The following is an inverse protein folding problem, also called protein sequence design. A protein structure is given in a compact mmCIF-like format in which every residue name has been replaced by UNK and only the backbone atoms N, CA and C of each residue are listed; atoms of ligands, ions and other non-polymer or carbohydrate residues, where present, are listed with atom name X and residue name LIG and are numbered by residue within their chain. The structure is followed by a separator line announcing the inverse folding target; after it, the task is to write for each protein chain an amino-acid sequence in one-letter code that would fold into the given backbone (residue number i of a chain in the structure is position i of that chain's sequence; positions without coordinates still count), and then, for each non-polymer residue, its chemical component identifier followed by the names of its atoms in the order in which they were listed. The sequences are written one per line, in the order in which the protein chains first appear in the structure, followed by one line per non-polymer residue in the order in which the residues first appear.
data_IF_206080678713
#
_entry.id   IF_206080678713
#
_cell.length_a   1.000
_cell.length_b   1.000
_cell.length_c   1.000
_cell.angle_alpha   90.00
_cell.angle_beta   90.00
_cell.angle_gamma   90.00
#
_symmetry.space_group_name_H-M   'P 1'
#
loop_
_entity.id
_entity.type
_entity.pdbx_description
1 polymer ?
#
# COMPACT_ATOMS: atom_id res chain seq x y z
N UNK A 1 -25.31 23.20 -74.32
CA UNK A 1 -23.60 22.92 -74.47
C UNK A 1 -23.21 21.96 -73.17
N UNK A 2 -23.03 20.74 -73.27
CA UNK A 2 -22.37 19.57 -73.82
C UNK A 2 -21.18 19.62 -72.92
N UNK A 3 -20.41 18.46 -72.08
CA UNK A 3 -20.93 17.14 -72.25
C UNK A 3 -20.11 16.20 -71.27
N UNK A 4 -20.56 15.21 -71.55
CA UNK A 4 -20.04 14.02 -70.19
C UNK A 4 -19.03 13.61 -71.41
N UNK A 5 -17.98 12.65 -70.73
CA UNK A 5 -18.06 11.87 -70.15
C UNK A 5 -15.79 11.67 -69.96
N UNK A 6 -15.38 10.69 -68.78
CA UNK A 6 -14.49 9.41 -68.71
C UNK A 6 -13.66 9.60 -67.67
N UNK A 7 -13.69 7.96 -67.43
CA UNK A 7 -12.34 7.09 -67.23
C UNK A 7 -11.63 7.44 -65.39
N UNK A 8 -11.73 5.93 -65.26
CA UNK A 8 -10.85 5.23 -64.17
C UNK A 8 -9.53 4.88 -65.06
N UNK A 9 -8.45 4.53 -64.55
CA UNK A 9 -8.50 3.02 -63.72
C UNK A 9 -7.26 3.11 -62.52
N UNK A 10 -7.17 2.10 -61.94
CA UNK A 10 -5.89 1.57 -61.32
C UNK A 10 -5.83 1.16 -60.08
N UNK A 11 -6.28 -0.04 -60.09
CA UNK A 11 -6.13 -0.79 -58.83
C UNK A 11 -4.79 -1.95 -59.27
N UNK A 12 -3.92 -1.72 -58.38
CA UNK A 12 -2.20 -2.24 -58.53
C UNK A 12 -2.58 -3.48 -57.31
N UNK A 13 -2.12 -4.61 -58.13
CA UNK A 13 -2.25 -5.78 -57.94
C UNK A 13 -0.62 -5.95 -56.74
N UNK A 14 -0.61 -6.76 -56.21
CA UNK A 14 0.48 -7.38 -55.36
C UNK A 14 0.49 -8.48 -54.85
N UNK A 15 1.72 -9.35 -56.09
CA UNK A 15 2.00 -10.83 -56.40
C UNK A 15 1.66 -11.40 -54.89
N UNK A 16 1.46 -12.47 -54.90
CA UNK A 16 1.38 -14.12 -53.82
C UNK A 16 2.66 -14.22 -54.71
N UNK A 17 3.89 -14.06 -53.56
CA UNK A 17 5.04 -15.18 -53.35
C UNK A 17 4.14 -16.99 -53.13
N UNK A 18 4.33 -17.38 -53.90
CA UNK A 18 4.55 -19.03 -53.49
C UNK A 18 5.93 -19.56 -52.74
N UNK A 19 5.62 -19.44 -51.23
CA UNK A 19 7.14 -19.73 -50.89
C UNK A 19 6.83 -21.60 -51.32
N UNK A 20 7.93 -22.57 -51.74
CA UNK A 20 8.07 -24.00 -51.90
C UNK A 20 8.22 -24.74 -50.32
N UNK A 21 7.64 -25.69 -49.92
CA UNK A 21 7.71 -26.04 -48.78
C UNK A 21 9.04 -27.35 -48.95
N UNK A 22 9.64 -26.96 -47.47
CA UNK A 22 11.31 -27.81 -47.81
C UNK A 22 11.06 -29.05 -47.09
N UNK A 23 11.26 -30.10 -46.92
CA UNK A 23 10.36 -31.39 -45.91
C UNK A 23 11.55 -31.30 -44.41
N UNK A 24 10.85 -31.48 -43.34
CA UNK A 24 11.04 -31.76 -42.00
C UNK A 24 12.48 -32.57 -42.04
N UNK A 25 13.50 -32.34 -41.53
CA UNK A 25 14.23 -33.27 -40.96
C UNK A 25 13.61 -34.25 -39.31
N UNK A 26 13.80 -35.41 -39.88
CA UNK A 26 13.62 -36.43 -38.15
C UNK A 26 14.26 -36.06 -37.16
N UNK A 27 13.34 -36.24 -36.04
CA UNK A 27 13.68 -36.09 -34.85
C UNK A 27 14.44 -36.64 -34.51
N UNK A 28 15.51 -36.94 -33.59
CA UNK A 28 16.35 -37.49 -32.62
C UNK A 28 15.69 -37.74 -31.28
N UNK A 29 15.74 -39.05 -30.64
CA UNK A 29 14.89 -39.40 -29.40
C UNK A 29 15.95 -38.55 -28.45
N UNK A 30 15.24 -37.77 -27.82
CA UNK A 30 15.59 -37.17 -26.17
C UNK A 30 16.27 -38.16 -25.01
N UNK A 31 17.32 -37.88 -24.37
CA UNK A 31 17.47 -38.83 -23.71
C UNK A 31 16.39 -38.18 -22.58
N UNK A 32 16.26 -39.36 -21.41
CA UNK A 32 15.26 -39.28 -20.44
C UNK A 32 16.05 -38.29 -19.08
N UNK A 33 15.41 -36.99 -19.09
CA UNK A 33 15.77 -36.29 -17.99
C UNK A 33 15.95 -37.18 -16.38
N UNK A 34 17.35 -36.68 -15.86
CA UNK A 34 17.15 -37.07 -14.00
C UNK A 34 16.34 -36.70 -13.58
N UNK A 35 15.71 -37.28 -12.47
CA UNK A 35 14.51 -36.98 -11.73
C UNK A 35 15.53 -36.76 -10.56
N UNK A 36 15.20 -35.12 -10.26
CA UNK A 36 15.02 -34.27 -9.43
C UNK A 36 14.72 -34.54 -8.21
N UNK A 37 15.06 -35.03 -7.40
CA UNK A 37 15.34 -34.93 -5.80
C UNK A 37 14.65 -33.86 -5.24
N UNK A 38 13.56 -34.39 -4.29
CA UNK A 38 12.49 -33.16 -4.07
C UNK A 38 13.66 -32.10 -2.87
N UNK A 39 13.32 -31.26 -3.21
CA UNK A 39 13.96 -29.95 -2.48
C UNK A 39 13.64 -29.56 -1.57
N UNK A 40 14.10 -29.84 -0.32
CA UNK A 40 13.75 -29.25 1.18
C UNK A 40 12.47 -28.18 1.17
N UNK A 41 11.68 -27.77 1.73
CA UNK A 41 11.25 -26.80 1.70
C UNK A 41 11.81 -25.78 2.79
N UNK A 42 11.46 -24.77 1.49
CA UNK A 42 11.68 -23.09 1.81
C UNK A 42 11.13 -22.59 3.23
N UNK A 43 11.87 -22.31 4.09
CA UNK A 43 11.36 -21.87 5.21
C UNK A 43 10.09 -20.73 4.92
N UNK A 44 8.89 -20.62 5.62
CA UNK A 44 7.68 -19.71 4.93
C UNK A 44 8.76 -18.27 5.79
N UNK A 45 8.66 -17.00 5.16
CA UNK A 45 8.76 -15.94 6.07
C UNK A 45 8.63 -15.99 7.22
N UNK A 46 8.63 -15.05 8.49
CA UNK A 46 7.68 -14.62 9.54
C UNK A 46 8.20 -13.49 10.15
N UNK A 47 7.52 -12.79 10.50
CA UNK A 47 8.34 -11.31 11.41
C UNK A 47 7.89 -11.96 12.98
N UNK A 48 9.46 -12.02 13.81
CA UNK A 48 9.23 -11.86 15.35
C UNK A 48 8.86 -10.78 15.55
N UNK A 49 8.45 -10.97 16.57
CA UNK A 49 7.87 -10.23 17.82
C UNK A 49 9.85 -9.48 18.45
N UNK A 50 9.85 -7.89 18.49
CA UNK A 50 10.94 -7.62 19.07
C UNK A 50 11.63 -7.91 20.02
N UNK A 51 10.67 -8.25 21.29
CA UNK A 51 10.82 -8.53 22.52
C UNK A 51 11.46 -10.20 22.51
N UNK A 52 10.94 -10.82 22.04
CA UNK A 52 12.12 -12.37 21.70
C UNK A 52 12.61 -12.47 20.43
N UNK A 53 12.98 -11.49 19.37
CA UNK A 53 14.39 -11.63 18.45
C UNK A 53 15.08 -12.03 19.01
N UNK A 54 15.76 -12.74 18.66
CA UNK A 54 17.15 -13.62 18.88
C UNK A 54 18.51 -12.16 19.43
N UNK A 55 18.38 -11.24 18.25
CA UNK A 55 19.24 -10.16 18.40
C UNK A 55 19.23 -9.42 19.29
N UNK A 56 19.84 -9.15 20.59
CA UNK A 56 20.06 -8.12 21.73
C UNK A 56 19.36 -6.59 21.13
N UNK A 57 19.86 -6.34 19.79
CA UNK A 57 20.02 -5.20 19.23
C UNK A 57 18.49 -4.48 19.08
N UNK A 58 17.83 -6.07 18.45
CA UNK A 58 16.37 -5.67 18.30
C UNK A 58 15.62 -6.01 19.70
N UNK A 59 15.71 -6.97 20.62
CA UNK A 59 14.46 -6.46 21.55
C UNK A 59 14.70 -4.92 22.10
N UNK A 60 16.59 -4.56 22.34
CA UNK A 60 16.31 -2.88 23.19
C UNK A 60 15.60 -2.39 22.42
N UNK A 61 15.10 -2.44 21.18
CA UNK A 61 13.79 -1.74 20.32
C UNK A 61 12.43 -1.97 20.39
N UNK A 62 12.33 -2.83 21.92
CA UNK A 62 10.80 -3.11 21.81
C UNK A 62 10.03 -2.31 21.91
N UNK A 63 10.66 -1.10 22.85
CA UNK A 63 9.37 -0.42 23.10
C UNK A 63 10.24 0.77 22.70
N UNK A 64 10.83 1.31 21.54
CA UNK A 64 11.27 2.52 20.80
C UNK A 64 9.92 3.25 20.85
N UNK A 65 8.84 3.21 21.01
CA UNK A 65 7.38 4.03 20.41
C UNK A 65 7.48 4.92 21.51
N UNK A 66 7.61 4.31 22.54
CA UNK A 66 8.13 4.90 24.35
C UNK A 66 8.98 6.00 24.23
N UNK A 67 10.01 6.33 23.23
CA UNK A 67 11.06 7.08 23.71
C UNK A 67 10.79 7.95 22.25
N UNK A 68 9.97 8.25 21.43
CA UNK A 68 8.87 8.63 20.29
C UNK A 68 8.92 10.51 20.45
N UNK A 69 8.97 11.32 20.19
CA UNK A 69 8.70 12.91 20.39
C UNK A 69 7.30 12.48 19.87
N UNK A 70 6.36 13.23 20.22
CA UNK A 70 5.08 13.46 19.94
C UNK A 70 4.47 15.59 19.93
N UNK A 71 5.78 15.99 20.63
CA UNK A 71 5.24 16.93 20.85
C UNK A 71 5.34 18.11 19.65
N UNK A 72 4.72 18.63 18.99
CA UNK A 72 5.18 19.55 18.01
C UNK A 72 6.51 20.41 18.08
N UNK A 73 6.38 21.12 19.48
CA UNK A 73 7.02 22.00 19.99
C UNK A 73 9.04 21.53 20.10
N UNK A 74 8.77 20.03 20.14
CA UNK A 74 10.23 19.58 20.68
C UNK A 74 11.15 19.02 19.80
N UNK A 75 10.00 18.86 17.96
CA UNK A 75 10.51 18.05 17.07
C UNK A 75 11.20 19.47 16.29
N UNK A 76 12.60 18.44 15.62
CA UNK A 76 13.46 19.49 14.56
C UNK A 76 12.23 19.93 13.65
N UNK A 77 12.75 21.26 12.76
CA UNK A 77 11.92 22.13 11.99
C UNK A 77 11.46 21.56 11.16
N UNK A 78 11.72 20.56 10.60
CA UNK A 78 10.92 19.95 9.26
C UNK A 78 10.22 18.63 9.37
N UNK A 79 10.46 18.12 10.96
CA UNK A 79 9.70 16.60 11.25
C UNK A 79 7.83 18.16 11.94
N UNK A 80 8.72 19.01 12.98
CA UNK A 80 7.63 19.93 13.19
C UNK A 80 6.36 20.31 11.62
N UNK A 81 6.95 20.88 10.32
CA UNK A 81 6.62 21.08 9.77
C UNK A 81 5.52 20.13 8.97
N UNK A 82 6.11 18.92 8.67
CA UNK A 82 5.30 17.80 8.25
C UNK A 82 3.94 17.42 9.10
N UNK A 83 4.32 17.91 10.65
CA UNK A 83 2.80 17.21 11.27
C UNK A 83 2.00 18.14 11.17
N UNK A 84 2.45 19.61 11.02
CA UNK A 84 1.53 20.91 11.10
C UNK A 84 1.05 21.16 10.04
N UNK A 85 1.39 20.22 8.62
CA UNK A 85 0.95 20.06 7.70
C UNK A 85 -0.22 19.14 7.59
N UNK A 86 -0.38 18.63 8.61
CA UNK A 86 -1.67 17.25 8.49
C UNK A 86 -2.10 17.75 10.09
N UNK A 87 -3.10 18.35 10.07
CA UNK A 87 -3.65 18.99 11.75
C UNK A 87 -3.95 17.72 12.31
N UNK A 88 -4.64 16.49 11.85
CA UNK A 88 -5.04 15.59 12.56
C UNK A 88 -4.12 14.53 12.85
N UNK A 89 -2.23 14.71 12.85
CA UNK A 89 -1.54 14.33 13.35
C UNK A 89 -1.26 14.56 14.79
N UNK A 90 -2.31 14.47 15.75
CA UNK A 90 -2.64 15.43 17.21
C UNK A 90 -1.62 14.41 18.10
N UNK A 91 -0.52 14.79 19.06
CA UNK A 91 0.00 14.08 20.02
C UNK A 91 -0.60 13.09 20.64
N UNK A 92 -1.76 12.93 20.63
CA UNK A 92 -2.67 11.79 21.13
C UNK A 92 -3.10 10.76 20.96
N UNK A 93 -3.21 11.14 19.21
CA UNK A 93 -3.39 10.15 18.52
C UNK A 93 -2.17 9.58 17.80
N UNK A 94 -0.84 10.10 17.77
CA UNK A 94 0.53 9.69 17.37
C UNK A 94 1.13 8.78 18.70
N UNK A 95 0.84 9.25 19.41
CA UNK A 95 0.97 8.10 21.03
C UNK A 95 -0.03 6.73 20.53
N UNK A 96 -1.19 6.96 20.50
CA UNK A 96 -1.84 5.84 20.63
C UNK A 96 -1.50 5.08 19.83
N UNK A 97 -1.10 5.71 17.69
CA UNK A 97 -0.24 4.75 17.34
C UNK A 97 1.40 4.13 17.35
N UNK A 98 1.60 4.70 18.16
CA UNK A 98 3.56 4.83 18.34
C UNK A 98 4.11 5.18 17.26
N UNK A 99 3.17 6.45 16.76
CA UNK A 99 4.23 7.04 15.19
C UNK A 99 4.56 8.35 16.31
N UNK A 100 5.63 9.27 15.85
CA UNK A 100 6.51 10.38 15.95
C UNK A 100 7.75 10.41 15.81
N UNK A 101 8.47 11.65 16.13
CA UNK A 101 9.71 11.93 15.65
C UNK A 101 10.84 11.03 16.88
N UNK A 102 12.18 10.67 16.31
CA UNK A 102 12.66 10.51 17.06
C UNK A 102 14.26 11.41 17.04
N UNK A 103 14.52 11.74 18.31
CA UNK A 103 15.48 12.53 18.42
C UNK A 103 17.01 11.63 17.90
N UNK A 104 18.21 12.90 17.53
CA UNK A 104 19.08 12.38 17.09
C UNK A 104 20.09 11.15 17.82
N UNK A 105 19.94 11.46 19.38
CA UNK A 105 20.65 10.21 19.97
C UNK A 105 19.53 8.63 20.48
N UNK A 106 18.67 8.56 19.83
CA UNK A 106 17.55 7.68 19.93
C UNK A 106 18.83 6.50 19.51
N UNK A 107 18.22 5.58 20.30
CA UNK A 107 18.68 3.64 20.40
C UNK A 107 18.25 3.09 18.98
N UNK A 108 17.53 3.79 17.97
CA UNK A 108 17.42 3.27 16.72
C UNK A 108 18.49 3.97 15.96
N UNK A 109 18.40 2.95 14.40
CA UNK A 109 18.75 3.30 13.44
C UNK A 109 18.58 4.38 12.67
N UNK A 110 16.73 4.79 13.12
CA UNK A 110 16.44 6.02 12.54
C UNK A 110 17.34 6.95 13.48
N UNK A 111 17.42 8.16 12.71
CA UNK A 111 17.81 9.40 13.46
C UNK A 111 17.35 10.73 13.20
N UNK A 112 17.96 11.72 13.73
CA UNK A 112 16.85 12.96 13.32
C UNK A 112 16.07 13.35 12.07
N UNK A 113 16.31 12.78 11.22
CA UNK A 113 15.33 13.15 9.99
C UNK A 113 14.56 12.29 10.18
N UNK A 114 13.73 11.54 10.69
CA UNK A 114 12.66 10.30 10.55
C UNK A 114 11.79 10.82 11.22
N UNK A 115 10.02 10.92 10.55
CA UNK A 115 9.13 10.05 11.84
C UNK A 115 9.08 8.79 11.69
N UNK A 116 8.98 8.38 12.41
CA UNK A 116 8.88 6.73 13.16
C UNK A 116 7.63 6.35 13.25
N UNK A 117 7.02 5.02 12.69
CA UNK A 117 5.86 4.31 12.73
C UNK A 117 6.31 2.93 13.31
N UNK A 118 5.47 2.64 14.67
CA UNK A 118 5.43 1.22 14.95
C UNK A 118 4.67 0.53 14.00
N UNK A 119 5.11 -0.98 13.97
CA UNK A 119 4.69 -1.79 13.21
C UNK A 119 4.48 -3.20 13.96
N UNK A 120 3.33 -3.49 13.77
CA UNK A 120 2.61 -4.48 14.83
C UNK A 120 2.09 -5.72 14.10
N UNK A 121 2.28 -6.90 14.96
CA UNK A 121 1.38 -8.20 14.25
C UNK A 121 0.37 -8.33 14.74
N UNK A 122 -0.24 -8.89 14.01
CA UNK A 122 -2.25 -9.22 14.46
C UNK A 122 -2.05 -9.14 15.82
N UNK A 123 -1.44 -9.78 16.47
CA UNK A 123 -1.37 -10.05 18.34
C UNK A 123 -1.15 -8.72 18.81
N UNK A 124 -1.07 -7.16 18.37
CA UNK A 124 -0.71 -6.16 18.83
C UNK A 124 0.99 -6.46 19.25
N UNK A 125 1.68 -7.38 19.02
CA UNK A 125 3.00 -7.15 19.62
C UNK A 125 3.87 -6.37 18.43
N UNK A 126 4.85 -5.50 18.84
CA UNK A 126 5.80 -4.79 18.34
C UNK A 126 6.63 -5.52 17.41
N UNK A 127 6.64 -5.56 16.01
CA UNK A 127 7.69 -6.54 15.38
C UNK A 127 8.36 -5.53 14.00
N UNK A 128 8.26 -4.34 14.17
CA UNK A 128 9.32 -3.50 13.70
C UNK A 128 8.84 -2.18 13.35
N UNK A 129 10.15 -1.04 12.87
CA UNK A 129 9.14 0.45 12.62
C UNK A 129 9.56 0.33 11.50
N UNK A 130 9.49 1.92 10.63
CA UNK A 130 9.67 1.81 9.68
C UNK A 130 9.88 3.68 9.69
N UNK A 131 11.01 4.44 9.38
CA UNK A 131 10.62 5.66 9.04
C UNK A 131 10.71 5.98 7.72
N UNK A 132 9.46 7.21 7.99
CA UNK A 132 9.40 8.62 6.85
C UNK A 132 10.35 9.67 6.89
N UNK A 133 11.62 9.59 5.54
CA UNK A 133 12.36 10.73 5.41
C UNK A 133 11.86 12.33 5.53
N UNK A 134 12.29 13.25 6.47
CA UNK A 134 11.29 14.57 7.05
C UNK A 134 11.85 15.66 5.74
N UNK A 135 13.25 14.61 4.69
CA UNK A 135 13.47 15.44 3.29
C UNK A 135 13.46 14.77 2.21
N UNK A 136 12.73 13.86 2.26
CA UNK A 136 11.92 13.46 1.37
C UNK A 136 11.16 14.06 0.30
N UNK A 137 10.80 15.03 0.21
CA UNK A 137 10.38 16.22 -0.99
C UNK A 137 11.54 17.14 -1.17
N UNK A 138 12.49 17.65 -0.49
CA UNK A 138 13.43 18.37 -1.12
C UNK A 138 14.51 17.51 -1.33
N UNK A 139 14.53 16.30 -1.48
CA UNK A 139 15.78 15.35 -2.02
C UNK A 139 14.81 14.79 -3.76
N UNK A 140 13.18 14.25 -3.32
CA UNK A 140 12.40 13.74 -4.91
C UNK A 140 12.80 14.75 -5.19
N UNK A 141 12.67 16.56 -5.43
CA UNK A 141 12.82 17.34 -5.70
C UNK A 141 14.18 17.74 -6.89
N UNK A 142 15.22 17.87 -5.79
CA UNK A 142 16.14 17.69 -6.30
C UNK A 142 16.64 16.44 -7.51
N UNK A 143 16.55 15.20 -7.04
CA UNK A 143 16.58 14.23 -8.29
C UNK A 143 15.63 14.61 -9.38
N UNK A 144 14.72 14.78 -9.48
CA UNK A 144 13.78 15.43 -10.64
C UNK A 144 14.59 16.03 -11.31
N UNK A 145 15.17 17.46 -10.56
CA UNK A 145 16.11 18.32 -11.08
C UNK A 145 17.30 17.90 -11.94
N UNK A 146 17.76 16.75 -10.95
CA UNK A 146 19.07 16.12 -11.92
C UNK A 146 18.54 15.45 -13.08
N UNK A 147 17.76 15.35 -13.66
CA UNK A 147 17.23 14.54 -14.38
C UNK A 147 17.12 12.85 -14.39
N UNK A 148 16.53 12.78 -13.15
CA UNK A 148 16.06 11.44 -12.86
C UNK A 148 17.09 10.73 -12.60
N UNK A 149 18.99 10.35 -12.45
CA UNK A 149 19.83 9.50 -12.10
C UNK A 149 19.66 8.51 -11.56
N UNK A 150 19.54 7.42 -12.60
CA UNK A 150 19.56 6.34 -11.79
C UNK A 150 20.49 5.68 -10.83
N UNK A 151 19.82 4.74 -9.93
CA UNK A 151 20.19 4.66 -8.13
C UNK A 151 20.14 5.53 -7.37
N UNK A 152 19.56 6.48 -7.77
CA UNK A 152 19.93 8.15 -6.53
C UNK A 152 18.69 8.44 -6.39
N UNK A 153 17.56 7.73 -6.70
CA UNK A 153 16.21 7.50 -6.30
C UNK A 153 16.43 7.59 -5.04
N UNK A 154 15.61 8.75 -4.42
CA UNK A 154 15.22 9.14 -3.14
C UNK A 154 14.33 7.91 -2.59
N UNK A 155 14.33 7.69 -1.13
CA UNK A 155 13.45 6.68 -0.44
C UNK A 155 12.87 7.70 0.38
N UNK A 156 11.52 7.25 0.12
CA UNK A 156 10.59 8.21 1.22
C UNK A 156 10.35 7.31 2.47
N UNK A 157 10.59 5.92 2.87
CA UNK A 157 10.27 5.11 3.66
C UNK A 157 11.43 4.29 3.95
N UNK A 158 12.50 4.25 4.77
CA UNK A 158 12.98 3.29 5.65
C UNK A 158 12.69 2.21 6.26
N UNK A 159 12.67 0.58 6.02
CA UNK A 159 12.60 -0.16 6.86
C UNK A 159 14.03 -1.07 7.37
N UNK A 160 13.26 -1.14 8.95
CA UNK A 160 14.31 -2.13 9.64
C UNK A 160 14.80 -3.50 8.49
N UNK A 161 16.05 -3.90 8.43
CA UNK A 161 16.31 -4.93 7.86
C UNK A 161 16.29 -6.49 8.70
N UNK A 162 15.14 -7.21 7.56
CA UNK A 162 14.53 -8.72 8.09
C UNK A 162 12.95 -7.95 8.43
N UNK A 163 12.36 -7.03 8.27
CA UNK A 163 11.13 -6.74 8.48
C UNK A 163 10.30 -7.05 7.21
N UNK A 164 9.53 -8.51 7.07
CA UNK A 164 8.97 -8.72 6.06
C UNK A 164 7.31 -7.86 5.85
N UNK A 165 7.27 -6.83 5.29
CA UNK A 165 5.96 -6.28 5.15
C UNK A 165 5.10 -6.35 4.33
N UNK A 166 5.29 -7.11 3.69
CA UNK A 166 4.29 -8.30 2.74
C UNK A 166 3.27 -9.19 3.43
N UNK A 167 4.08 -9.46 4.85
CA UNK A 167 3.24 -10.59 6.12
C UNK A 167 2.16 -9.66 6.69
N UNK A 168 2.31 -8.39 7.10
CA UNK A 168 1.83 -7.51 7.63
C UNK A 168 1.05 -6.81 7.02
N UNK A 169 -0.55 -6.19 7.80
CA UNK A 169 -0.85 -5.08 7.51
C UNK A 169 -1.17 -4.02 8.62
N UNK A 170 -0.56 -2.49 8.42
CA UNK A 170 -0.43 -1.38 9.37
C UNK A 170 -1.88 -1.67 9.60
N UNK A 171 -1.77 -1.01 10.94
CA UNK A 171 -3.36 -1.32 11.69
C UNK A 171 -4.34 -2.36 11.91
N UNK A 172 -3.50 -3.42 11.37
CA UNK A 172 -4.78 -4.43 11.08
C UNK A 172 -4.11 -5.32 12.53
N UNK A 173 -3.59 -5.28 13.50
CA UNK A 173 -4.17 -6.07 15.02
C UNK A 173 -5.34 -6.67 15.50
N UNK A 174 -6.07 -7.55 15.90
CA UNK A 174 -7.09 -8.42 16.06
C UNK A 174 -8.05 -7.22 17.17
N UNK A 175 -7.09 -6.72 18.49
CA UNK A 175 -7.69 -5.95 19.79
C UNK A 175 -8.33 -4.91 19.21
N UNK A 176 -7.59 -4.34 17.86
CA UNK A 176 -8.41 -2.87 17.41
C UNK A 176 -9.49 -2.98 17.13
N UNK A 177 -9.48 -4.25 16.16
CA UNK A 177 -10.45 -4.29 15.42
C UNK A 177 -12.08 -4.62 15.72
N UNK A 178 -11.76 -4.88 17.35
CA UNK A 178 -12.83 -5.15 18.27
C UNK A 178 -13.30 -3.59 19.35
N UNK A 179 -12.58 -2.62 18.77
CA UNK A 179 -13.11 -1.48 19.79
C UNK A 179 -14.22 -0.80 18.96
N UNK A 180 -15.06 -0.73 20.17
CA UNK A 180 -16.61 -0.27 19.64
C UNK A 180 -16.88 0.40 18.60
N UNK A 181 -16.11 1.64 18.24
CA UNK A 181 -16.40 2.74 17.65
C UNK A 181 -16.17 2.40 15.97
N UNK A 182 -14.66 1.17 16.26
CA UNK A 182 -14.00 0.64 15.00
C UNK A 182 -15.63 -0.70 14.09
N UNK A 183 -16.62 -1.54 15.29
CA UNK A 183 -17.23 -2.24 15.08
C UNK A 183 -18.28 -1.29 14.86
N UNK A 184 -18.78 -0.32 14.76
CA UNK A 184 -19.73 1.00 14.06
C UNK A 184 -19.05 1.26 13.16
N UNK A 185 -17.97 1.37 12.53
CA UNK A 185 -17.43 1.72 10.78
C UNK A 185 -17.39 0.57 10.39
N UNK A 186 -16.99 -0.55 10.74
CA UNK A 186 -16.71 -2.09 10.12
C UNK A 186 -18.39 -2.52 9.84
N UNK A 187 -19.68 -1.99 10.62
CA UNK A 187 -20.85 -2.69 10.14
C UNK A 187 -21.22 -1.54 9.49
N UNK A 188 -20.81 0.09 9.40
CA UNK A 188 -20.96 0.64 7.90
C UNK A 188 -20.68 0.14 6.43
N UNK A 189 -19.07 0.68 7.28
CA UNK A 189 -18.22 0.95 5.58
C UNK A 189 -17.47 -0.34 4.98
N UNK A 190 -17.45 -1.42 6.41
CA UNK A 190 -16.52 -3.14 5.90
C UNK A 190 -15.04 -2.24 6.47
N UNK A 191 -13.95 -3.52 6.24
CA UNK A 191 -12.95 -3.14 6.21
C UNK A 191 -12.46 -2.36 5.11
N UNK A 192 -11.88 -0.96 5.48
CA UNK A 192 -11.65 0.08 4.80
C UNK A 192 -9.67 -0.55 4.48
N UNK A 193 -9.50 -0.72 3.10
CA UNK A 193 -7.65 -1.10 2.92
C UNK A 193 -7.38 0.28 1.93
N UNK A 194 -6.26 0.43 2.71
CA UNK A 194 -5.33 1.81 1.85
C UNK A 194 -4.12 1.40 2.10
N UNK A 195 -3.34 2.16 0.86
CA UNK A 195 -1.83 1.80 0.95
C UNK A 195 -0.70 2.51 2.02
N UNK A 196 -0.88 3.32 2.72
CA UNK A 196 0.32 3.87 3.63
C UNK A 196 -0.37 3.95 4.71
N UNK A 197 0.71 4.41 5.59
CA UNK A 197 0.45 4.52 7.00
C UNK A 197 -0.37 5.58 7.48
N UNK A 198 0.00 6.88 6.88
CA UNK A 198 -0.73 8.33 7.13
C UNK A 198 -2.47 7.65 6.90
N UNK A 199 -2.83 7.21 5.79
CA UNK A 199 -3.93 7.23 5.21
C UNK A 199 -4.54 6.70 6.48
N UNK A 200 -3.93 5.36 7.15
CA UNK A 200 -4.76 4.54 8.45
C UNK A 200 -4.52 5.52 9.72
N UNK A 201 -4.25 6.61 9.71
CA UNK A 201 -4.07 7.44 10.98
C UNK A 201 -5.01 8.50 10.80
N UNK A 202 -4.85 9.09 9.42
CA UNK A 202 -6.33 9.85 8.78
C UNK A 202 -7.63 9.13 8.84
N UNK A 203 -8.15 7.90 8.26
CA UNK A 203 -9.16 7.20 8.36
C UNK A 203 -9.83 6.85 10.18
N UNK A 204 -8.43 6.52 10.94
CA UNK A 204 -8.63 6.84 12.17
C UNK A 204 -9.00 7.99 13.26
N UNK A 205 -8.76 9.02 12.70
CA UNK A 205 -9.48 10.34 13.29
C UNK A 205 -10.85 10.52 12.41
N UNK A 206 -11.17 9.83 12.15
CA UNK A 206 -12.48 9.89 11.20
C UNK A 206 -13.27 8.44 11.90
N UNK A 207 -12.74 8.27 12.87
CA UNK A 207 -13.43 6.74 13.17
C UNK A 207 -13.47 5.54 12.22
N UNK A 208 -12.68 5.62 11.51
CA UNK A 208 -12.80 4.31 9.85
C UNK A 208 -12.16 3.06 10.60
N UNK A 209 -12.39 2.35 10.11
CA UNK A 209 -11.81 1.08 10.65
C UNK A 209 -11.18 0.68 9.22
N UNK A 210 -9.78 1.27 9.33
CA UNK A 210 -8.65 1.13 7.96
C UNK A 210 -7.28 0.30 8.30
N UNK A 211 -7.04 -0.64 7.32
CA UNK A 211 -5.53 -1.29 7.47
C UNK A 211 -5.00 -1.09 6.22
N UNK A 212 -3.52 -0.75 6.21
CA UNK A 212 -2.79 -0.52 5.01
C UNK A 212 -1.75 -1.55 4.45
N UNK A 213 -1.68 -1.53 2.93
CA UNK A 213 -0.69 -2.51 2.71
C UNK A 213 0.69 -2.47 2.80
N UNK A 214 0.81 -1.05 3.10
CA UNK A 214 2.32 -0.59 3.08
C UNK A 214 3.37 -0.73 1.69
N UNK A 215 2.79 -1.28 0.46
CA UNK A 215 3.44 -1.55 -0.77
C UNK A 215 2.21 -0.93 -1.90
N UNK A 216 2.30 -0.82 -3.43
CA UNK A 216 1.44 -0.83 -4.08
C UNK A 216 0.67 -2.01 -4.36
N UNK A 217 0.75 -3.05 -4.04
CA UNK A 217 0.15 -4.21 -4.49
C UNK A 217 0.30 -5.40 -2.95
N UNK A 218 -0.78 -5.89 -2.55
CA UNK A 218 -0.86 -6.85 -2.11
C UNK A 218 -0.12 -8.28 -2.55
N UNK A 219 0.17 -8.98 -1.00
CA UNK A 219 0.67 -10.10 -1.47
C UNK A 219 -0.86 -11.22 -1.02
N UNK A 220 -0.15 -13.02 -1.44
CA UNK A 220 -0.93 -13.74 -1.03
C UNK A 220 -1.57 -13.95 0.12
N UNK A 221 -0.26 -13.69 1.52
CA UNK A 221 -0.08 -13.32 2.80
C UNK A 221 -1.30 -12.31 3.13
N UNK A 222 -0.77 -11.40 3.15
CA UNK A 222 -2.01 -9.78 3.19
C UNK A 222 -3.39 -10.32 2.76
N UNK A 223 -3.66 -11.03 1.72
CA UNK A 223 -4.93 -11.28 1.01
C UNK A 223 -5.65 -12.47 1.58
N UNK A 224 -5.13 -13.33 2.73
CA UNK A 224 -5.79 -14.20 3.57
C UNK A 224 -6.05 -13.53 4.45
N UNK A 225 -5.23 -12.43 5.13
CA UNK A 225 -5.32 -11.82 6.50
C UNK A 225 -6.52 -11.06 5.85
N UNK A 226 -6.60 -10.08 4.61
CA UNK A 226 -7.94 -9.17 4.59
C UNK A 226 -9.21 -9.86 4.78
N UNK A 227 -8.84 -10.85 3.75
CA UNK A 227 -10.05 -12.00 3.41
C UNK A 227 -10.65 -12.62 5.11
N UNK A 228 -9.66 -12.51 5.76
CA UNK A 228 -10.25 -13.36 7.38
C UNK A 228 -10.90 -12.40 8.08
N UNK A 229 -10.00 -11.10 7.84
CA UNK A 229 -10.91 -9.91 8.58
C UNK A 229 -11.96 -9.92 8.13
N UNK A 230 -12.38 -9.36 6.95
CA UNK A 230 -13.52 -9.16 6.31
C UNK A 230 -14.71 -9.96 6.93
N UNK A 231 -14.09 -11.47 6.34
CA UNK A 231 -15.24 -12.70 7.08
C UNK A 231 -15.76 -12.51 8.61
N UNK A 232 -14.44 -12.23 9.40
CA UNK A 232 -15.10 -12.18 10.57
C UNK A 232 -15.15 -10.91 11.52
N UNK A 233 -15.38 -9.74 10.76
CA UNK A 233 -15.63 -8.66 11.19
C UNK A 233 -16.52 -7.36 10.79
N UNK A 234 -16.36 -7.55 9.44
CA UNK A 234 -17.04 -6.98 8.17
C UNK A 234 -17.78 -6.99 7.48
N UNK A 235 -18.33 -7.81 8.28
CA UNK A 235 -19.23 -8.85 6.97
C UNK A 235 -19.29 -9.11 6.01
N UNK A 236 -18.60 -9.68 6.02
CA UNK A 236 -17.59 -10.03 4.45
C UNK A 236 -17.47 -8.88 3.31
N UNK A 237 -17.28 -7.67 4.04
CA UNK A 237 -16.98 -6.44 3.18
C UNK A 237 -15.39 -5.59 3.32
N UNK A 238 -15.23 -5.49 2.04
CA UNK A 238 -13.88 -4.74 2.13
C UNK A 238 -14.71 -3.32 1.26
N UNK A 239 -13.71 -2.21 1.54
CA UNK A 239 -13.71 -1.36 0.72
C UNK A 239 -12.21 -0.37 0.46
N UNK A 240 -12.30 -0.46 -0.91
CA UNK A 240 -10.61 -0.28 -1.70
C UNK A 240 -10.74 1.52 -1.67
N UNK A 241 -9.52 1.89 -0.69
CA UNK A 241 -9.19 3.30 -0.91
C UNK A 241 -7.82 3.40 -1.37
N UNK A 242 -7.64 3.60 -2.68
CA UNK A 242 -6.22 3.37 -3.61
C UNK A 242 -5.49 5.11 -3.38
N UNK A 243 -4.54 5.27 -3.73
CA UNK A 243 -3.89 6.63 -3.68
C UNK A 243 -4.26 6.93 -5.18
N UNK A 244 -5.25 8.08 -5.89
CA UNK A 244 -5.55 8.73 -7.09
C UNK A 244 -4.76 8.80 -7.62
N UNK A 245 -3.82 8.04 -8.17
CA UNK A 245 -2.65 7.83 -8.92
C UNK A 245 -2.75 6.76 -10.19
N UNK A 246 -1.86 6.57 -10.75
CA UNK A 246 -1.74 5.37 -11.83
C UNK A 246 -1.32 3.89 -10.94
N UNK A 247 -0.21 4.24 -11.06
CA UNK A 247 0.31 3.01 -9.64
C UNK A 247 -0.50 2.64 -8.74
N UNK A 248 -0.80 3.42 -8.07
CA UNK A 248 -2.03 2.89 -6.91
C UNK A 248 -3.49 2.32 -7.33
N UNK A 249 -4.19 2.75 -8.62
CA UNK A 249 -5.40 2.24 -8.71
C UNK A 249 -4.95 0.97 -9.43
N UNK A 250 -3.39 1.07 -10.04
CA UNK A 250 -3.61 -0.22 -11.03
C UNK A 250 -3.04 -1.30 -9.70
N UNK A 251 -2.46 -1.10 -8.74
CA UNK A 251 -2.23 -2.09 -7.67
C UNK A 251 -3.57 -2.43 -6.90
N UNK A 252 -4.81 -1.86 -6.43
CA UNK A 252 -5.96 -2.10 -6.34
C UNK A 252 -6.92 -2.41 -7.12
N UNK A 253 -6.78 -2.27 -8.50
CA UNK A 253 -7.26 -3.37 -9.37
C UNK A 253 -7.36 -5.14 -9.67
N UNK A 254 -5.63 -5.10 -9.02
CA UNK A 254 -5.33 -6.55 -8.99
C UNK A 254 -5.88 -6.83 -7.64
N UNK A 255 -5.93 -6.53 -6.79
CA UNK A 255 -6.49 -6.55 -5.14
C UNK A 255 -7.63 -6.84 -5.63
N UNK A 256 -8.82 -6.10 -5.91
CA UNK A 256 -10.07 -6.03 -6.34
C UNK A 256 -10.64 -7.71 -7.09
N UNK A 257 -9.46 -7.58 -7.96
CA UNK A 257 -9.37 -8.87 -8.44
C UNK A 257 -9.28 -10.83 -7.78
N UNK A 258 -8.33 -10.45 -7.07
CA UNK A 258 -7.41 -11.04 -5.97
C UNK A 258 -8.93 -11.76 -5.10
N UNK A 259 -9.41 -10.33 -4.66
CA UNK A 259 -10.52 -10.24 -3.20
C UNK A 259 -11.26 -11.09 -3.66
N UNK A 260 -12.23 -11.29 -5.09
CA UNK A 260 -13.24 -11.37 -5.49
C UNK A 260 -12.98 -12.83 -5.90
N UNK A 261 -12.19 -13.42 -5.92
CA UNK A 261 -12.00 -14.91 -5.85
C UNK A 261 -12.51 -15.71 -4.76
N UNK A 262 -12.41 -14.64 -3.62
CA UNK A 262 -12.44 -15.35 -2.58
C UNK A 262 -14.30 -14.77 -1.72
N UNK A 263 -14.94 -14.66 -3.07
CA UNK A 263 -16.07 -14.11 -2.58
C UNK A 263 -15.94 -13.00 -1.64
N UNK A 264 -15.23 -12.10 -1.20
CA UNK A 264 -15.74 -11.08 -0.78
C UNK A 264 -16.64 -9.90 -1.12
N UNK A 265 -17.25 -8.68 -0.48
CA UNK A 265 -18.08 -7.94 -1.21
C UNK A 265 -17.04 -6.67 -1.20
N UNK A 266 -16.54 -6.25 -2.61
CA UNK A 266 -15.47 -5.32 -2.61
C UNK A 266 -16.68 -3.82 -3.46
N UNK A 267 -16.06 -2.94 -2.35
CA UNK A 267 -16.81 -2.00 -2.88
C UNK A 267 -15.31 -0.98 -3.18
N UNK A 268 -15.41 0.36 -4.33
CA UNK A 268 -14.60 1.17 -4.58
C UNK A 268 -14.70 2.04 -3.75
N UNK A 269 -14.06 2.35 -2.83
CA UNK A 269 -14.77 4.07 -1.64
C UNK A 269 -14.38 5.09 -2.55
N UNK A 270 -12.89 5.40 -3.21
CA UNK A 270 -13.15 6.25 -3.97
C UNK A 270 -11.84 6.28 -5.65
N UNK A 271 -12.27 6.88 -5.98
CA UNK A 271 -11.05 7.09 -7.54
C UNK A 271 -10.41 7.86 -8.03
N UNK A 272 -9.92 8.49 -8.68
CA UNK A 272 -8.96 9.86 -9.86
C UNK A 272 -10.17 9.72 -10.88
N UNK A 273 -10.98 9.11 -10.96
CA UNK A 273 -12.36 9.55 -12.50
C UNK A 273 -13.58 9.20 -11.66
N UNK A 274 -13.68 9.92 -10.18
CA UNK A 274 -14.78 9.89 -9.08
C UNK A 274 -15.15 11.35 -9.01
N UNK A 275 -16.52 11.47 -9.05
CA UNK A 275 -16.96 12.79 -9.09
C UNK A 275 -16.19 13.95 -9.86
N UNK A 276 -16.52 13.67 -11.22
CA UNK A 276 -15.56 14.33 -12.24
C UNK A 276 -14.10 14.43 -11.77
N UNK A 277 -13.76 13.78 -11.97
CA UNK A 277 -12.19 13.68 -11.59
C UNK A 277 -11.26 14.62 -9.71
N UNK A 278 -12.10 14.99 -9.48
CA UNK A 278 -12.16 15.62 -7.96
C UNK A 278 -11.15 15.65 -7.28
N UNK A 279 -10.78 13.92 -7.16
CA UNK A 279 -10.07 13.30 -6.50
C UNK A 279 -8.60 12.60 -7.10
N UNK A 280 -8.31 13.30 -8.20
CA UNK A 280 -7.27 13.00 -9.29
C UNK A 280 -5.90 13.60 -8.89
N UNK A 281 -4.88 12.79 -8.44
CA UNK A 281 -4.15 13.33 -7.62
C UNK A 281 -3.52 13.44 -6.26
N UNK A 282 -5.11 12.97 -5.54
CA UNK A 282 -5.41 13.31 -3.77
C UNK A 282 -4.70 11.62 -3.17
N UNK A 283 -4.37 11.75 -1.86
CA UNK A 283 -4.07 10.56 -1.56
C UNK A 283 -5.59 10.44 -0.09
N UNK A 284 -5.38 9.09 0.24
CA UNK A 284 -6.54 8.86 1.40
C UNK A 284 -5.99 9.48 2.71
N UNK A 285 -5.13 10.03 3.05
CA UNK A 285 -4.34 10.94 3.69
C UNK A 285 -5.36 12.54 3.53
N UNK A 286 -5.66 12.61 2.56
CA UNK A 286 -6.27 14.34 2.36
C UNK A 286 -7.81 14.34 2.23
N UNK A 287 -8.41 13.34 2.77
CA UNK A 287 -9.66 13.26 3.04
C UNK A 287 -10.11 13.77 4.26
N UNK A 288 -11.00 15.49 4.35
CA UNK A 288 -11.09 15.83 5.90
C UNK A 288 -12.84 15.56 6.14
N UNK A 289 -13.27 16.29 6.85
CA UNK A 289 -14.61 15.44 7.40
C UNK A 289 -15.43 16.13 6.04
N UNK A 290 -15.44 17.30 5.70
CA UNK A 290 -16.51 17.48 4.48
C UNK A 290 -16.54 16.09 3.47
N UNK A 291 -15.16 15.99 2.67
CA UNK A 291 -15.12 14.98 1.65
C UNK A 291 -15.14 13.91 2.18
N UNK A 292 -15.44 12.95 3.59
CA UNK A 292 -16.21 12.02 4.20
C UNK A 292 -17.35 11.85 4.27
N UNK A 293 -18.04 12.72 4.31
CA UNK A 293 -19.46 12.90 4.68
C UNK A 293 -20.03 12.88 2.87
N UNK A 294 -19.48 13.36 2.32
CA UNK A 294 -19.40 13.46 0.98
C UNK A 294 -19.76 11.76 0.26
N UNK A 295 -18.47 11.16 0.49
CA UNK A 295 -18.49 9.90 0.01
C UNK A 295 -19.37 9.16 0.66
N UNK A 296 -19.54 9.10 1.94
CA UNK A 296 -20.25 8.07 3.17
C UNK A 296 -22.14 8.27 2.72
N UNK A 297 -22.01 9.88 2.32
CA UNK A 297 -24.03 10.12 1.93
C UNK A 297 -24.42 9.37 0.98
N UNK A 298 -23.63 8.91 0.11
CA UNK A 298 -24.23 7.75 -1.04
C UNK A 298 -24.21 6.24 -0.32
N UNK A 299 -23.70 5.81 0.41
CA UNK A 299 -23.46 4.33 1.22
C UNK A 299 -25.04 4.14 1.47
N UNK A 300 -25.82 3.43 1.31
CA UNK A 300 -27.00 2.81 2.02
C UNK A 300 -27.24 2.12 3.23
N UNK A 301 -27.41 2.65 4.52
CA UNK A 301 -27.79 2.01 5.97
C UNK A 301 -28.37 0.74 5.50
N UNK A 302 -27.83 -0.20 5.04
CA UNK A 302 -28.02 -1.50 5.55
C UNK A 302 -28.46 -2.17 6.56
N UNK A 303 -30.06 -1.99 6.89
CA UNK A 303 -30.60 -2.33 8.29
C UNK A 303 -30.22 -3.71 8.73
#
# INVERSE_FOLDING_TARGET
MAGEPGSSPGITESSRQTQSFNPMPQARPRPAAPTSSPSSPVPTPTNTPLHRHEKEAARALANLHEDLITDVTQMSPEAAQYVRSRPWMTPELMKKWGVGWIPGNGRSLFRKNYLVYTHRNERGEVISYSGRDMQFEKKWQQWLKDGKPEGKKPNKHRYVSGFHKGIELYGGYSSRLKEPYIRESLKKYGLVVVEGMNDVLRLEELNVAAVALTSNRATDHQIQTLTRFAQQTANNRITLFPDCDEEGEAGFKDLLWSMAKHQIKISLGWSSEMFNRQFCGNQPEDINPAIWNELTSGIPNKK
#
